data_IF_774523422531
#
_entry.id   IF_774523422531
#
_cell.length_a   1.000
_cell.length_b   1.000
_cell.length_c   1.000
_cell.angle_alpha   90.00
_cell.angle_beta   90.00
_cell.angle_gamma   90.00
#
_symmetry.space_group_name_H-M   'P 1'
#
loop_
_entity.id
_entity.type
_entity.pdbx_description
1 polymer ?
#
# COMPACT_ATOMS: atom_id res chain seq x y z
N UNK A 1 -11.33 -15.34 -12.01
CA UNK A 1 -9.49 -15.72 -11.97
C UNK A 1 -9.15 -14.97 -10.55
N UNK A 2 -8.07 -15.91 -9.81
CA UNK A 2 -7.53 -15.57 -8.95
C UNK A 2 -6.28 -14.20 -9.51
N UNK A 3 -6.56 -13.05 -9.08
CA UNK A 3 -6.23 -11.45 -9.28
C UNK A 3 -4.42 -12.16 -9.17
N UNK A 4 -3.40 -12.76 -9.85
CA UNK A 4 -2.12 -12.98 -10.28
C UNK A 4 -1.28 -11.92 -9.27
N UNK A 5 -1.46 -11.18 -8.27
CA UNK A 5 -0.65 -9.58 -7.68
C UNK A 5 0.99 -9.89 -7.95
N UNK A 6 1.41 -11.12 -7.66
CA UNK A 6 3.07 -10.98 -8.16
C UNK A 6 3.49 -10.79 -9.40
N UNK A 7 2.38 -10.90 -10.74
CA UNK A 7 2.75 -10.05 -11.51
C UNK A 7 3.31 -9.04 -11.69
N UNK A 8 3.00 -7.95 -10.78
CA UNK A 8 2.87 -6.62 -10.34
C UNK A 8 3.82 -6.16 -9.39
N UNK A 9 4.28 -6.78 -8.28
CA UNK A 9 5.27 -6.57 -7.37
C UNK A 9 6.72 -7.72 -7.54
N UNK A 10 8.23 -6.89 -7.00
CA UNK A 10 8.81 -7.99 -6.93
C UNK A 10 8.96 -8.18 -5.79
N UNK A 11 9.04 -9.72 -5.34
CA UNK A 11 9.49 -10.11 -3.93
C UNK A 11 10.92 -10.22 -3.83
N UNK A 12 11.47 -9.65 -2.91
CA UNK A 12 12.61 -9.50 -1.62
C UNK A 12 12.48 -10.62 -0.89
N UNK A 13 12.97 -11.86 -1.37
CA UNK A 13 13.48 -13.14 -0.85
C UNK A 13 14.34 -12.93 0.48
N UNK A 14 16.00 -12.22 0.28
CA UNK A 14 16.78 -11.84 0.75
C UNK A 14 16.54 -10.64 1.94
N UNK A 15 15.13 -10.41 2.33
CA UNK A 15 14.88 -9.26 3.32
C UNK A 15 13.79 -10.26 3.94
N UNK A 16 13.03 -11.50 3.52
CA UNK A 16 12.54 -11.79 4.34
C UNK A 16 13.00 -12.60 5.94
N UNK A 17 12.23 -12.01 6.89
CA UNK A 17 12.16 -12.23 8.00
C UNK A 17 11.39 -13.89 8.14
N UNK A 18 12.31 -14.77 8.58
CA UNK A 18 11.10 -16.44 8.56
C UNK A 18 10.18 -16.00 8.16
N UNK A 19 8.89 -15.59 8.39
CA UNK A 19 7.34 -15.74 8.61
C UNK A 19 6.85 -14.34 7.47
N UNK A 20 8.00 -13.67 7.20
CA UNK A 20 7.21 -12.03 6.40
C UNK A 20 7.79 -12.10 4.79
N UNK A 21 7.66 -12.52 3.42
CA UNK A 21 8.21 -12.07 2.27
C UNK A 21 8.21 -10.47 2.30
N UNK A 22 9.02 -9.46 1.80
CA UNK A 22 8.86 -8.45 1.24
C UNK A 22 8.85 -8.14 0.03
N UNK A 23 7.80 -7.25 -0.80
CA UNK A 23 8.01 -6.79 -1.78
C UNK A 23 8.07 -5.60 -1.95
N UNK A 24 8.34 -5.08 -3.57
CA UNK A 24 8.45 -3.73 -3.98
C UNK A 24 7.36 -3.52 -5.32
N UNK A 25 6.56 -2.50 -5.36
CA UNK A 25 5.81 -2.42 -6.90
C UNK A 25 6.77 -2.15 -7.88
N UNK A 26 6.95 -2.95 -8.67
CA UNK A 26 7.21 -3.08 -10.37
C UNK A 26 7.03 -1.72 -10.98
N UNK A 27 6.06 -1.32 -10.65
CA UNK A 27 6.00 0.92 -11.46
C UNK A 27 6.43 1.13 -10.52
N UNK A 28 6.71 1.37 -9.33
CA UNK A 28 7.40 2.32 -8.69
C UNK A 28 9.20 1.93 -8.92
N UNK A 29 9.04 0.72 -8.52
CA UNK A 29 10.71 0.59 -9.37
C UNK A 29 10.75 0.90 -11.10
N UNK A 30 10.75 0.83 -11.73
CA UNK A 30 10.53 1.68 -12.99
C UNK A 30 10.73 3.01 -12.79
N UNK A 31 9.97 4.06 -11.92
CA UNK A 31 9.54 5.37 -11.84
C UNK A 31 11.02 5.90 -11.30
N UNK A 32 11.23 5.67 -9.66
CA UNK A 32 11.97 6.00 -9.25
C UNK A 32 13.41 5.10 -8.74
N UNK A 33 13.43 4.16 -9.77
CA UNK A 33 14.94 3.01 -9.62
C UNK A 33 14.93 2.51 -8.40
N UNK A 34 15.40 1.65 -8.41
CA UNK A 34 15.19 0.19 -7.20
C UNK A 34 15.54 0.81 -5.79
N UNK A 35 16.51 1.46 -5.83
CA UNK A 35 17.31 1.89 -4.35
C UNK A 35 15.93 2.47 -3.46
N UNK A 36 15.55 3.52 -4.60
CA UNK A 36 13.91 4.82 -3.51
C UNK A 36 12.91 3.32 -3.99
N UNK A 37 12.87 2.40 -4.48
CA UNK A 37 11.45 1.35 -4.58
C UNK A 37 11.95 0.75 -2.95
N UNK A 38 13.17 0.12 -3.01
CA UNK A 38 13.05 -0.78 -1.46
C UNK A 38 12.93 0.17 -0.29
N UNK A 39 13.00 1.71 -0.45
CA UNK A 39 12.58 1.92 1.13
C UNK A 39 11.00 1.73 1.14
N UNK A 40 10.23 2.40 -0.25
CA UNK A 40 9.15 1.62 -0.17
C UNK A 40 8.23 0.24 0.14
N UNK A 41 9.25 -0.54 -0.02
CA UNK A 41 8.75 -2.16 0.61
C UNK A 41 7.99 -1.93 1.45
N UNK A 42 6.86 -3.55 1.28
CA UNK A 42 5.60 -3.58 1.72
C UNK A 42 5.53 -4.98 2.38
N UNK A 43 5.06 -5.67 3.21
CA UNK A 43 4.80 -7.21 3.38
C UNK A 43 4.10 -7.76 2.29
N UNK A 44 4.34 -8.53 1.06
CA UNK A 44 4.30 -9.43 0.53
C UNK A 44 2.83 -10.57 1.07
N UNK A 45 1.93 -9.17 1.33
CA UNK A 45 0.17 -10.13 1.69
C UNK A 45 -0.82 -9.44 0.74
N UNK A 46 -1.36 -10.32 0.04
CA UNK A 46 -2.70 -9.85 -0.87
C UNK A 46 -3.42 -8.63 -0.70
N UNK A 47 -3.69 -8.53 0.88
CA UNK A 47 -4.59 -7.27 1.07
C UNK A 47 -3.68 -5.89 0.63
N UNK A 48 -1.74 -6.06 1.01
CA UNK A 48 -1.50 -4.94 1.37
C UNK A 48 -1.05 -4.71 0.08
N UNK A 49 -0.61 -5.60 -1.08
CA UNK A 49 -0.48 -5.91 -2.29
C UNK A 49 -1.46 -5.19 -3.34
N UNK A 50 -3.19 -5.30 -2.95
CA UNK A 50 -3.87 -4.47 -3.32
C UNK A 50 -4.18 -3.02 -2.84
N UNK A 51 -4.03 -2.65 -1.75
CA UNK A 51 -4.19 -1.32 -1.09
C UNK A 51 -2.89 -0.27 -1.98
N UNK A 52 -1.66 -0.83 -2.03
CA UNK A 52 -0.81 0.03 -2.77
C UNK A 52 -0.76 0.04 -4.47
N UNK A 53 -1.35 -0.95 -5.20
CA UNK A 53 -1.98 -0.83 -6.35
C UNK A 53 -3.01 0.06 -6.55
N UNK A 54 -3.90 -0.28 -5.67
CA UNK A 54 -4.97 0.91 -5.96
C UNK A 54 -4.62 2.19 -5.91
N UNK A 55 -3.43 2.76 -4.57
CA UNK A 55 -3.19 4.26 -4.73
C UNK A 55 -2.14 4.41 -5.29
N UNK A 56 -1.32 3.25 -5.94
CA UNK A 56 -0.34 3.35 -6.54
C UNK A 56 -0.23 4.95 -7.86
N UNK A 57 0.27 5.77 -8.15
CA UNK A 57 -0.37 6.81 -9.26
C UNK A 57 0.74 6.15 -10.82
N UNK A 58 1.66 5.30 -10.55
CA UNK A 58 2.61 5.24 -11.24
C UNK A 58 2.30 3.49 -11.75
N UNK A 59 1.57 2.85 -11.06
CA UNK A 59 1.02 1.29 -11.88
C UNK A 59 -0.58 2.27 -12.23
N UNK A 60 -1.45 3.00 -12.01
CA UNK A 60 -2.50 3.68 -12.54
C UNK A 60 -1.95 4.43 -13.59
N UNK A 61 -0.62 4.39 -14.12
CA UNK A 61 -0.45 5.10 -16.02
C UNK A 61 0.30 4.31 -16.51
N UNK A 62 0.87 3.36 -15.70
CA UNK A 62 1.48 1.98 -16.52
C UNK A 62 0.75 1.06 -16.85
N UNK A 63 -0.55 0.80 -16.13
CA UNK A 63 -1.19 -0.20 -16.20
C UNK A 63 -2.28 0.00 -16.33
N UNK A 64 -3.19 1.21 -16.71
CA UNK A 64 -4.43 1.42 -16.69
C UNK A 64 -5.92 0.51 -17.18
N UNK A 65 -5.45 -0.34 -17.93
CA UNK A 65 -6.28 -1.48 -18.60
C UNK A 65 -6.36 -2.92 -17.51
N UNK A 66 -5.30 -3.04 -16.49
CA UNK A 66 -4.99 -4.32 -15.73
C UNK A 66 -5.78 -3.21 -14.71
N UNK A 67 -5.55 -2.03 -14.23
CA UNK A 67 -6.43 -1.47 -13.12
C UNK A 67 -7.47 -1.06 -13.11
N UNK A 68 -8.38 -1.07 -14.34
CA UNK A 68 -9.60 -1.36 -14.62
C UNK A 68 -10.02 -2.47 -14.67
N UNK A 69 -8.98 -3.72 -15.11
CA UNK A 69 -9.89 -4.68 -15.05
C UNK A 69 -9.78 -5.24 -13.57
N UNK A 70 -8.90 -4.98 -12.39
CA UNK A 70 -8.71 -5.61 -11.34
C UNK A 70 -9.65 -4.87 -10.49
N UNK A 71 -9.89 -3.39 -10.76
CA UNK A 71 -10.65 -2.84 -9.40
C UNK A 71 -12.02 -2.18 -10.31
N UNK A 72 -12.19 -2.47 -11.36
CA UNK A 72 -13.58 -1.87 -11.58
C UNK A 72 -14.88 -1.85 -11.02
N UNK A 73 -15.35 -3.30 -10.59
CA UNK A 73 -16.38 -3.19 -9.88
C UNK A 73 -16.03 -2.73 -8.51
N UNK A 74 -15.13 -2.31 -7.99
CA UNK A 74 -14.84 -1.31 -6.70
C UNK A 74 -14.11 0.05 -6.87
N UNK A 75 -14.53 0.62 -8.50
CA UNK A 75 -14.33 1.98 -8.91
C UNK A 75 -15.52 2.30 -8.57
N UNK A 76 -16.69 1.66 -8.74
CA UNK A 76 -17.99 2.51 -8.78
C UNK A 76 -18.45 2.37 -6.92
N UNK A 77 -18.08 1.87 -5.86
CA UNK A 77 -17.58 2.04 -4.01
C UNK A 77 -16.95 3.20 -4.10
N UNK A 78 -16.08 4.01 -5.04
CA UNK A 78 -14.71 4.82 -4.37
C UNK A 78 -15.99 6.26 -4.69
N UNK A 79 -16.71 6.50 -5.48
CA UNK A 79 -17.55 8.11 -5.59
C UNK A 79 -18.31 8.20 -4.50
N UNK A 80 -18.64 7.12 -3.49
CA UNK A 80 -19.43 7.20 -2.80
C UNK A 80 -18.74 7.05 -1.08
N UNK A 81 -17.53 7.62 -1.41
CA UNK A 81 -16.87 6.64 0.07
C UNK A 81 -16.08 8.11 0.04
N UNK A 82 -14.99 8.79 -0.97
CA UNK A 82 -14.42 9.80 -0.82
C UNK A 82 -14.70 11.40 -0.28
N UNK A 83 -16.18 11.48 0.52
CA UNK A 83 -17.13 12.46 0.89
C UNK A 83 -16.77 12.42 2.71
N UNK A 84 -16.19 10.93 3.18
CA UNK A 84 -16.30 10.52 4.18
C UNK A 84 -15.67 10.53 5.36
N UNK A 85 -14.21 10.87 4.59
CA UNK A 85 -12.65 10.60 5.76
C UNK A 85 -12.13 11.72 6.05
N UNK A 86 -13.06 13.27 6.28
CA UNK A 86 -11.91 14.10 6.65
C UNK A 86 -12.45 14.50 8.46
N UNK A 87 -13.36 13.66 9.08
CA UNK A 87 -13.72 13.54 10.59
C UNK A 87 -13.01 12.58 11.04
N UNK A 88 -11.64 12.64 11.32
CA UNK A 88 -10.99 11.49 12.41
C UNK A 88 -9.66 12.35 12.11
N UNK A 89 -9.37 13.64 12.52
CA UNK A 89 -8.20 14.66 12.57
C UNK A 89 -7.98 14.20 14.33
N UNK A 90 -6.94 12.87 14.38
CA UNK A 90 -5.87 13.18 15.27
C UNK A 90 -6.03 13.89 16.47
N UNK A 91 -6.58 13.49 17.50
CA UNK A 91 -6.20 13.85 18.87
C UNK A 91 -5.89 12.46 19.50
N UNK A 92 -4.44 12.58 19.17
CA UNK A 92 -3.61 11.59 20.16
C UNK A 92 -3.00 12.23 21.53
N UNK A 93 -4.24 12.63 22.33
CA UNK A 93 -3.86 12.86 23.88
C UNK A 93 -2.68 12.03 24.72
N UNK A 94 -1.59 12.86 24.43
CA UNK A 94 -0.50 12.26 25.31
C UNK A 94 -1.11 12.82 26.59
N UNK A 95 -0.88 10.77 27.82
CA UNK A 95 -0.98 10.71 28.76
C UNK A 95 -0.05 12.00 29.77
N UNK A 96 0.25 13.17 30.04
CA UNK A 96 1.71 13.21 31.17
C UNK A 96 1.49 12.57 32.40
N UNK A 97 1.62 11.61 32.57
CA UNK A 97 1.85 11.21 34.31
C UNK A 97 3.01 11.84 34.93
N UNK A 98 2.71 12.78 35.62
CA UNK A 98 3.29 13.20 36.56
C UNK A 98 2.87 12.98 37.98
N UNK A 99 3.37 11.74 38.31
CA UNK A 99 3.61 11.76 40.10
C UNK A 99 5.07 12.13 40.46
N UNK A 100 4.50 12.64 41.28
CA UNK A 100 5.65 13.46 42.43
C UNK A 100 4.95 13.26 43.79
N UNK A 101 5.60 12.80 44.74
CA UNK A 101 5.94 13.04 46.00
C UNK A 101 6.08 14.16 46.82
N UNK A 102 5.79 14.91 47.55
CA UNK A 102 6.21 16.00 48.86
C UNK A 102 4.99 16.50 49.62
#
# INVERSE_FOLDING_TARGET
MAANFKTFVEILPEKADNWQNYCICIACRDVNGRPNALLQKFPFKTERVRNHLKKCQHFKNKYPEIFFELFASETKRMEINEFDENIVSSKRLRRESTGSVH
#
